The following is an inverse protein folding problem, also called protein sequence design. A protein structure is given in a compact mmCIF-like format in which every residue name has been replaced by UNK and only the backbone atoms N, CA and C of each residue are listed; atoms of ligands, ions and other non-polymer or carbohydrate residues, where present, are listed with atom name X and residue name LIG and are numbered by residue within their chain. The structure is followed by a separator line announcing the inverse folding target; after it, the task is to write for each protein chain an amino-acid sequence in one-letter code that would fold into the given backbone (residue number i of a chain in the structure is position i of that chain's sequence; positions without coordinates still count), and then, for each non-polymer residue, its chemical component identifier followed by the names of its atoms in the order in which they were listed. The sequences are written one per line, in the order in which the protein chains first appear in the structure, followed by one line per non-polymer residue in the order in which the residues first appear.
data_IF_475917980176
#
_entry.id   IF_475917980176
#
_cell.length_a   1.000
_cell.length_b   1.000
_cell.length_c   1.000
_cell.angle_alpha   90.00
_cell.angle_beta   90.00
_cell.angle_gamma   90.00
#
_symmetry.space_group_name_H-M   'P 1'
#
loop_
_entity.id
_entity.type
_entity.pdbx_description
1 polymer ?
#
# COMPACT_ATOMS: atom_id res chain seq x y z
N UNK A 1 25.13 6.88 -6.13
CA UNK A 1 23.80 6.76 -7.39
C UNK A 1 23.84 5.21 -7.40
N UNK A 2 22.02 4.77 -6.89
CA UNK A 2 21.28 3.75 -6.95
C UNK A 2 21.61 3.17 -8.25
N UNK A 3 21.98 1.96 -8.17
CA UNK A 3 22.33 1.49 -9.89
C UNK A 3 20.15 1.06 -9.94
N UNK A 4 19.75 1.33 -11.28
CA UNK A 4 18.26 1.24 -11.77
C UNK A 4 17.82 -0.25 -11.65
N UNK A 5 16.95 -0.87 -11.05
CA UNK A 5 16.59 -2.32 -11.00
C UNK A 5 15.41 -2.99 -11.51
N UNK A 6 15.43 -3.35 -12.76
CA UNK A 6 14.56 -3.82 -13.44
C UNK A 6 13.11 -4.11 -12.56
N UNK A 7 11.93 -3.74 -12.75
CA UNK A 7 10.70 -4.15 -12.20
C UNK A 7 10.32 -6.53 -12.66
N UNK A 8 11.15 -6.62 -13.32
CA UNK A 8 11.53 -7.96 -13.26
C UNK A 8 12.13 -8.77 -12.08
N UNK A 9 13.25 -7.95 -12.17
CA UNK A 9 14.50 -7.94 -10.92
C UNK A 9 13.79 -8.01 -9.23
N UNK A 10 12.44 -6.84 -9.57
CA UNK A 10 12.38 -6.92 -8.28
C UNK A 10 11.33 -7.76 -7.91
N UNK A 11 10.70 -8.30 -8.68
CA UNK A 11 9.53 -9.27 -8.55
C UNK A 11 10.01 -10.71 -7.42
N UNK A 12 11.37 -11.09 -7.33
CA UNK A 12 11.27 -12.09 -6.19
C UNK A 12 11.19 -11.84 -5.13
N UNK A 13 11.71 -10.23 -4.91
CA UNK A 13 11.73 -9.19 -3.27
C UNK A 13 10.55 -8.80 -2.93
N UNK A 14 9.15 -8.62 -3.99
CA UNK A 14 8.21 -8.46 -3.97
C UNK A 14 7.35 -9.74 -3.79
N UNK A 15 7.34 -10.93 -3.99
CA UNK A 15 6.85 -12.26 -3.69
C UNK A 15 7.55 -12.49 -2.22
N UNK A 16 8.56 -12.58 -1.69
CA UNK A 16 9.11 -12.27 -0.22
C UNK A 16 8.74 -11.45 0.42
N UNK A 17 7.95 -10.42 0.10
CA UNK A 17 7.40 -9.40 0.62
C UNK A 17 8.15 -8.30 1.32
N UNK A 18 9.26 -8.01 0.45
CA UNK A 18 10.24 -7.15 1.19
C UNK A 18 9.36 -5.85 0.74
N UNK A 19 9.12 -4.67 2.11
CA UNK A 19 8.44 -3.74 1.89
C UNK A 19 9.29 -2.69 0.84
N UNK A 20 10.17 -2.17 0.87
CA UNK A 20 10.99 -1.91 -0.41
C UNK A 20 10.89 -1.72 -1.43
N UNK A 21 10.57 -2.87 -1.96
CA UNK A 21 11.16 -3.42 -3.41
C UNK A 21 9.45 -3.63 -3.89
N UNK A 22 8.40 -3.82 -2.75
CA UNK A 22 6.66 -4.00 -3.00
C UNK A 22 6.22 -2.22 -3.43
N UNK A 23 7.32 -0.97 -2.51
CA UNK A 23 6.50 0.26 -2.23
C UNK A 23 7.58 0.41 -3.58
N UNK A 24 8.91 -0.21 -4.59
CA UNK A 24 9.05 0.72 -5.77
C UNK A 24 8.31 0.07 -6.93
N UNK A 25 7.61 -0.89 -6.86
CA UNK A 25 6.60 -1.23 -7.88
C UNK A 25 5.49 -0.53 -7.88
N UNK A 26 4.69 -0.81 -7.20
CA UNK A 26 3.66 0.18 -6.62
C UNK A 26 3.99 1.69 -6.93
N UNK A 27 5.01 2.77 -6.70
CA UNK A 27 4.98 3.58 -7.53
C UNK A 27 5.48 3.77 -8.93
N UNK A 28 5.47 2.40 -9.68
CA UNK A 28 5.85 2.84 -11.16
C UNK A 28 4.34 2.15 -11.42
N UNK A 29 3.68 1.53 -11.04
CA UNK A 29 2.38 1.30 -11.56
C UNK A 29 1.55 2.07 -11.18
N UNK A 30 1.77 3.21 -9.94
CA UNK A 30 1.17 4.69 -10.10
C UNK A 30 1.65 5.77 -11.48
N UNK A 31 2.66 5.47 -11.38
CA UNK A 31 3.31 6.32 -12.83
C UNK A 31 3.10 5.82 -14.02
N UNK A 32 2.02 4.41 -14.40
CA UNK A 32 1.72 3.65 -15.51
C UNK A 32 2.82 3.77 -16.40
N UNK A 33 3.86 3.46 -15.59
CA UNK A 33 5.50 3.42 -16.65
C UNK A 33 5.28 1.49 -17.58
N UNK A 34 4.91 1.70 -18.89
CA UNK A 34 5.22 0.51 -19.55
C UNK A 34 5.64 -0.87 -18.84
N UNK A 35 7.26 -0.68 -19.03
CA UNK A 35 8.11 -1.42 -18.36
C UNK A 35 7.28 -2.08 -17.05
N UNK A 36 6.44 -2.13 -16.19
CA UNK A 36 6.42 -2.76 -15.33
C UNK A 36 4.83 -3.52 -15.11
N UNK A 37 4.48 -3.39 -16.67
CA UNK A 37 3.25 -4.48 -17.11
C UNK A 37 3.14 -5.77 -16.91
N UNK A 38 4.50 -6.29 -17.44
CA UNK A 38 4.09 -8.07 -17.79
C UNK A 38 4.59 -7.91 -15.73
N UNK A 39 5.46 -7.80 -15.02
CA UNK A 39 5.18 -8.38 -13.97
C UNK A 39 4.33 -7.87 -13.19
N UNK A 40 3.42 -6.76 -13.30
CA UNK A 40 2.22 -6.70 -12.75
C UNK A 40 1.23 -7.97 -13.12
N UNK A 41 1.16 -8.21 -14.24
CA UNK A 41 0.41 -9.27 -14.57
C UNK A 41 0.71 -10.76 -14.12
N UNK A 42 2.06 -10.87 -13.98
CA UNK A 42 2.46 -12.10 -12.74
C UNK A 42 2.31 -11.57 -11.59
N UNK A 43 2.21 -10.61 -10.90
CA UNK A 43 1.56 -10.55 -9.89
C UNK A 43 -0.08 -10.82 -9.67
N UNK A 44 -0.64 -10.43 -10.75
CA UNK A 44 -1.94 -10.50 -10.86
C UNK A 44 -2.62 -11.88 -10.85
N UNK A 45 -1.44 -12.67 -11.60
CA UNK A 45 -1.82 -14.47 -11.73
C UNK A 45 -1.56 -15.10 -10.21
N UNK A 46 -1.08 -14.37 -9.40
CA UNK A 46 -0.73 -14.70 -8.03
C UNK A 46 -1.71 -14.12 -7.29
N UNK A 47 -2.74 -12.88 -7.14
CA UNK A 47 -3.18 -12.47 -6.25
C UNK A 47 -4.49 -13.20 -6.21
N UNK A 48 -5.75 -12.37 -5.60
CA UNK A 48 -7.00 -12.76 -5.13
C UNK A 48 -7.03 -13.70 -3.91
N UNK A 49 -6.13 -14.16 -2.92
CA UNK A 49 -6.26 -14.70 -1.93
C UNK A 49 -6.29 -13.59 -0.57
N UNK A 50 -6.36 -12.77 -0.38
CA UNK A 50 -7.01 -11.42 0.55
C UNK A 50 -8.30 -11.85 0.59
N UNK A 51 -8.61 -11.16 1.75
CA UNK A 51 -9.81 -10.69 2.03
C UNK A 51 -10.10 -9.22 2.16
N UNK A 52 -10.54 -8.74 0.75
CA UNK A 52 -10.64 -7.18 0.51
C UNK A 52 -11.83 -6.20 1.21
N UNK A 53 -11.61 -5.35 2.19
CA UNK A 53 -12.80 -4.73 2.61
C UNK A 53 -12.85 -3.00 2.20
N UNK A 54 -14.07 -2.80 1.84
CA UNK A 54 -13.86 -0.88 1.29
C UNK A 54 -14.42 -0.77 2.66
N UNK A 55 -13.92 0.78 3.07
CA UNK A 55 -14.26 1.26 4.30
C UNK A 55 -14.35 2.76 4.01
N UNK A 56 -15.53 3.14 3.58
CA UNK A 56 -16.08 4.01 3.66
C UNK A 56 -16.83 5.44 4.12
N UNK A 57 -17.38 6.57 4.19
CA UNK A 57 -17.63 7.42 5.72
C UNK A 57 -17.50 8.88 5.32
N UNK A 58 -18.56 9.72 5.95
CA UNK A 58 -18.20 11.40 5.53
C UNK A 58 -16.69 11.75 6.62
N UNK A 59 -15.91 12.76 6.33
CA UNK A 59 -14.96 13.67 6.43
C UNK A 59 -15.61 13.66 8.14
N UNK A 60 -14.51 13.31 9.35
CA UNK A 60 -14.29 13.49 11.05
C UNK A 60 -15.62 12.32 11.45
N UNK A 61 -16.24 11.28 10.42
CA UNK A 61 -16.20 10.16 10.67
C UNK A 61 -15.96 9.36 11.85
N UNK A 62 -14.34 9.34 12.18
CA UNK A 62 -13.38 8.84 12.84
C UNK A 62 -13.00 7.74 11.95
N UNK A 63 -13.15 7.30 10.80
CA UNK A 63 -12.61 6.36 9.60
C UNK A 63 -11.08 6.17 10.01
N UNK A 64 -10.41 6.45 9.87
CA UNK A 64 -8.99 6.27 9.82
C UNK A 64 -8.51 5.94 11.65
N UNK A 65 -9.30 6.07 12.55
CA UNK A 65 -9.58 5.27 14.13
C UNK A 65 -9.83 4.32 14.00
N UNK A 66 -10.94 3.63 13.26
CA UNK A 66 -11.45 2.90 13.08
C UNK A 66 -10.52 1.28 12.55
N UNK A 67 -9.91 1.95 11.25
CA UNK A 67 -8.98 1.17 10.60
C UNK A 67 -7.63 1.04 11.25
N UNK A 68 -7.33 1.54 12.35
CA UNK A 68 -6.01 1.45 12.48
C UNK A 68 -6.35 0.72 13.91
N UNK A 69 -7.56 0.63 15.00
CA UNK A 69 -7.86 -0.58 15.99
C UNK A 69 -7.91 -1.61 14.88
N UNK A 70 -9.20 -1.89 13.61
CA UNK A 70 -8.87 -2.63 13.07
C UNK A 70 -8.09 -3.59 12.87
N UNK A 71 -6.87 -2.57 12.33
CA UNK A 71 -5.41 -3.51 11.78
C UNK A 71 -4.96 -3.83 13.15
N UNK A 72 -4.73 -3.09 13.94
CA UNK A 72 -3.83 -3.60 15.26
C UNK A 72 -4.50 -4.73 15.77
N UNK A 73 -6.16 -5.16 15.89
CA UNK A 73 -6.39 -6.32 16.35
C UNK A 73 -6.21 -7.57 15.35
N UNK A 74 -6.38 -7.24 13.75
CA UNK A 74 -6.39 -8.71 12.82
C UNK A 74 -4.47 -8.77 13.01
N UNK A 75 -3.55 -8.02 13.22
CA UNK A 75 -2.08 -8.33 13.58
C UNK A 75 -2.12 -8.81 14.73
N UNK A 76 -2.90 -8.30 15.66
CA UNK A 76 -2.54 -9.30 17.22
C UNK A 76 -3.00 -10.75 16.90
N UNK A 77 -4.14 -10.83 16.02
CA UNK A 77 -4.84 -12.45 16.02
C UNK A 77 -3.77 -13.01 14.80
N UNK A 78 -2.72 -12.99 14.00
CA UNK A 78 -1.61 -13.25 13.85
C UNK A 78 -2.03 -13.13 12.00
N UNK A 79 -2.42 -11.92 11.80
CA UNK A 79 -3.04 -11.88 9.80
C UNK A 79 -2.05 -10.78 9.70
N UNK A 80 -1.87 -11.21 8.54
CA UNK A 80 -1.10 -10.09 7.66
C UNK A 80 -1.63 -8.44 6.92
N UNK A 81 -1.83 -7.78 7.33
CA UNK A 81 -3.02 -6.52 6.90
C UNK A 81 -1.70 -5.60 6.17
N UNK A 82 -2.69 -5.23 4.69
CA UNK A 82 -2.17 -3.96 4.17
C UNK A 82 -2.99 -2.93 4.14
N UNK A 83 -3.12 -1.87 4.23
CA UNK A 83 -4.21 -1.14 4.04
C UNK A 83 -3.79 0.15 2.66
N UNK A 84 -4.55 0.29 2.24
CA UNK A 84 -4.13 1.42 0.96
C UNK A 84 -5.64 2.53 1.18
N UNK A 85 -4.95 3.70 0.78
CA UNK A 85 -6.12 4.96 1.36
C UNK A 85 -6.07 5.23 0.22
N UNK A 86 -7.08 5.58 -0.18
CA UNK A 86 -7.79 6.52 -1.72
C UNK A 86 -8.16 7.62 -1.06
N UNK A 87 -7.76 9.21 -1.18
CA UNK A 87 -8.08 10.04 -1.22
C UNK A 87 -7.81 11.13 -2.49
N UNK A 88 -9.08 11.27 -2.82
CA UNK A 88 -9.81 11.75 -3.97
C UNK A 88 -9.14 13.30 -3.46
N UNK A 89 -8.06 13.56 -4.23
CA UNK A 89 -7.31 14.73 -3.98
C UNK A 89 -8.06 15.89 -4.20
N UNK A 90 -8.05 16.52 -3.18
CA UNK A 90 -8.79 18.73 -3.72
C UNK A 90 -7.41 19.04 -4.46
N UNK A 91 -8.25 19.32 -5.94
CA UNK A 91 -7.49 20.16 -7.13
C UNK A 91 -6.14 21.12 -6.46
N UNK A 92 -6.29 21.49 -5.14
CA UNK A 92 -5.25 22.61 -4.43
C UNK A 92 -4.01 22.02 -4.00
N UNK A 93 -3.58 20.75 -3.46
CA UNK A 93 -2.58 20.58 -2.71
C UNK A 93 -1.11 19.67 -3.20
N UNK A 94 -1.40 19.20 -4.32
CA UNK A 94 -0.02 17.91 -5.63
C UNK A 94 -0.13 16.89 -4.73
N UNK A 95 -0.40 16.68 -3.53
CA UNK A 95 -0.10 14.89 -3.21
C UNK A 95 -0.66 14.38 -1.57
N UNK A 96 -1.17 13.78 -0.98
CA UNK A 96 -1.47 13.23 0.40
C UNK A 96 -0.66 12.68 0.83
N UNK A 97 0.50 12.32 0.34
CA UNK A 97 1.68 11.56 0.77
C UNK A 97 1.85 11.58 2.59
N UNK A 98 1.58 12.59 3.31
CA UNK A 98 1.61 12.99 4.70
C UNK A 98 0.89 12.39 5.42
N UNK A 99 -0.58 12.76 5.14
CA UNK A 99 -2.10 12.78 5.55
C UNK A 99 -2.39 12.11 6.46
N UNK A 100 -2.60 11.06 6.19
CA UNK A 100 -3.00 9.79 6.76
C UNK A 100 -1.97 8.81 7.50
N UNK A 101 -0.60 9.18 7.09
CA UNK A 101 0.46 9.02 7.95
C UNK A 101 0.89 9.80 9.38
N UNK A 102 0.58 10.58 9.89
CA UNK A 102 0.78 11.07 10.31
C UNK A 102 -0.57 10.95 11.55
N UNK A 103 -1.64 10.63 11.19
CA UNK A 103 -2.88 9.85 11.88
C UNK A 103 -2.85 8.63 12.65
N UNK A 104 -1.97 7.36 11.80
CA UNK A 104 -1.01 6.28 11.91
C UNK A 104 0.05 6.48 12.68
N UNK A 105 0.54 7.06 13.37
CA UNK A 105 2.06 6.59 13.43
C UNK A 105 2.35 5.85 14.13
N UNK A 106 1.23 5.17 14.80
CA UNK A 106 1.32 4.13 15.82
C UNK A 106 1.76 2.72 14.84
N UNK A 107 0.52 2.93 13.55
CA UNK A 107 1.38 1.42 12.97
C UNK A 107 2.25 1.32 12.05
N UNK A 108 3.06 3.11 11.78
CA UNK A 108 4.20 3.06 10.78
C UNK A 108 5.66 2.91 11.79
N UNK A 109 5.55 2.22 12.95
CA UNK A 109 6.52 2.24 13.75
C UNK A 109 6.88 0.73 14.26
N UNK A 110 6.14 -0.46 14.02
CA UNK A 110 5.74 -1.48 14.47
C UNK A 110 6.75 -2.65 13.91
N UNK A 111 8.11 -3.15 14.04
CA UNK A 111 9.20 -3.85 13.20
C UNK A 111 7.89 -4.93 12.79
#
# INVERSE_FOLDING_TARGET
MSRFVSSRDLLPRVLAGEVPAVARLLSRAEAADPECRETLGEIYGRAGKAHVVGITGVPGSGKSTMVAVLAAHLRKAGHKVGIIAIDPSSPYSGGAIMGDRIRMSDLASDE
#
